data_IF_325271611692
#
_entry.id   IF_325271611692
#
_cell.length_a   1.000
_cell.length_b   1.000
_cell.length_c   1.000
_cell.angle_alpha   90.00
_cell.angle_beta   90.00
_cell.angle_gamma   90.00
#
_symmetry.space_group_name_H-M   'P 1'
#
loop_
_entity.id
_entity.type
_entity.pdbx_description
1 polymer ?
#
# COMPACT_ATOMS: atom_id res chain seq x y z
N UNK A 1 -17.53 8.79 43.24
CA UNK A 1 -18.63 8.75 42.60
C UNK A 1 -18.80 9.10 41.62
N UNK A 2 -18.31 8.86 40.42
CA UNK A 2 -18.26 7.60 39.04
C UNK A 2 -20.33 7.41 38.76
N UNK A 3 -19.92 8.57 37.62
CA UNK A 3 -21.41 8.13 36.45
C UNK A 3 -21.40 8.93 35.38
N UNK A 4 -20.46 8.09 34.73
CA UNK A 4 -20.91 8.24 32.69
C UNK A 4 -20.73 7.37 32.45
N UNK A 5 -20.35 6.58 32.80
CA UNK A 5 -20.52 5.18 32.02
C UNK A 5 -22.01 4.52 31.60
N UNK A 6 -22.64 5.25 31.37
CA UNK A 6 -24.42 4.63 30.78
C UNK A 6 -24.95 5.18 29.26
N UNK A 7 -23.60 5.49 28.10
CA UNK A 7 -24.49 5.59 27.00
C UNK A 7 -23.63 4.47 26.18
N UNK A 8 -22.85 3.58 26.62
CA UNK A 8 -22.16 2.57 25.55
C UNK A 8 -22.30 1.18 26.57
N UNK A 9 -23.60 0.90 26.57
CA UNK A 9 -24.12 -0.64 27.24
C UNK A 9 -25.97 -1.17 27.05
N UNK A 10 -26.29 -0.22 25.82
CA UNK A 10 -27.68 -0.67 25.04
C UNK A 10 -28.09 -1.71 24.44
N UNK A 11 -27.18 -2.37 24.16
CA UNK A 11 -26.93 -3.67 22.69
C UNK A 11 -25.91 -4.81 23.25
N UNK A 12 -26.10 -5.17 24.37
CA UNK A 12 -25.45 -6.91 25.05
C UNK A 12 -26.48 -7.02 25.90
N UNK A 13 -26.85 -8.71 25.79
CA UNK A 13 -27.63 -9.40 26.90
C UNK A 13 -28.91 -9.31 26.31
N UNK A 14 -29.08 -9.83 25.69
CA UNK A 14 -31.18 -10.29 25.66
C UNK A 14 -31.20 -11.15 24.82
N UNK A 15 -30.06 -12.34 25.01
CA UNK A 15 -29.84 -14.25 24.84
C UNK A 15 -29.97 -15.01 25.98
N UNK A 16 -30.45 -15.24 26.49
CA UNK A 16 -30.68 -16.24 27.58
C UNK A 16 -31.99 -16.06 28.98
N UNK A 17 -32.53 -17.05 28.85
CA UNK A 17 -33.14 -18.73 28.67
C UNK A 17 -34.58 -18.58 29.50
N UNK A 18 -35.29 -19.17 28.82
CA UNK A 18 -36.60 -20.04 29.25
C UNK A 18 -38.08 -20.57 28.23
N UNK A 19 -37.42 -21.65 27.97
CA UNK A 19 -37.35 -23.34 28.18
C UNK A 19 -38.50 -23.71 27.96
N UNK A 20 -38.83 -24.94 27.35
CA UNK A 20 -40.35 -26.04 26.87
C UNK A 20 -41.29 -25.43 27.07
N UNK A 21 -42.26 -26.05 26.21
CA UNK A 21 -42.85 -27.83 26.26
C UNK A 21 -42.92 -28.12 25.10
N UNK A 22 -43.35 -29.28 25.02
CA UNK A 22 -43.05 -30.47 24.07
C UNK A 22 -43.88 -30.70 22.95
N UNK A 23 -43.68 -31.16 22.19
CA UNK A 23 -44.49 -31.70 21.09
C UNK A 23 -45.69 -32.72 21.14
N UNK A 24 -46.74 -32.57 20.51
CA UNK A 24 -47.20 -33.70 19.83
C UNK A 24 -48.40 -32.71 18.74
N UNK A 25 -48.60 -33.21 17.32
CA UNK A 25 -49.00 -32.52 16.70
C UNK A 25 -50.18 -32.03 15.81
N UNK A 26 -49.90 -30.91 15.31
CA UNK A 26 -50.89 -30.64 14.58
C UNK A 26 -50.29 -29.89 13.52
N UNK A 27 -51.31 -30.00 12.21
CA UNK A 27 -50.86 -29.64 10.71
C UNK A 27 -50.71 -28.10 10.91
N UNK A 28 -49.83 -27.47 10.41
CA UNK A 28 -49.43 -25.86 10.34
C UNK A 28 -48.10 -25.78 9.58
N UNK A 29 -48.73 -24.30 8.29
CA UNK A 29 -47.92 -24.39 7.55
C UNK A 29 -46.62 -23.63 7.87
N UNK A 30 -45.56 -24.37 7.82
CA UNK A 30 -43.94 -23.43 8.29
C UNK A 30 -43.38 -22.55 7.22
N UNK A 31 -43.78 -21.42 8.01
CA UNK A 31 -43.29 -20.18 7.70
C UNK A 31 -41.60 -20.16 7.35
N UNK A 32 -41.25 -20.59 6.33
CA UNK A 32 -39.36 -20.32 6.16
C UNK A 32 -38.99 -19.60 6.54
N UNK A 33 -38.80 -18.88 7.46
CA UNK A 33 -38.42 -17.59 8.15
C UNK A 33 -36.42 -17.73 7.36
N UNK A 34 -36.75 -17.17 6.11
CA UNK A 34 -35.82 -16.48 5.34
C UNK A 34 -35.21 -15.22 5.83
N UNK A 35 -34.51 -15.21 7.00
CA UNK A 35 -33.58 -14.02 7.47
C UNK A 35 -32.94 -12.80 6.04
N UNK A 36 -33.00 -11.52 6.87
CA UNK A 36 -33.62 -10.51 6.12
C UNK A 36 -32.22 -10.44 5.24
N UNK A 37 -32.76 -11.41 3.81
CA UNK A 37 -31.52 -11.15 2.70
C UNK A 37 -31.99 -9.75 1.99
N UNK A 38 -31.40 -8.47 1.87
CA UNK A 38 -31.47 -7.97 0.92
C UNK A 38 -33.05 -6.49 1.63
N UNK A 39 -32.65 -6.07 2.74
CA UNK A 39 -32.61 -4.78 3.18
C UNK A 39 -32.51 -3.90 1.39
N UNK A 40 -33.48 -3.87 0.53
CA UNK A 40 -33.48 -3.30 -0.61
C UNK A 40 -33.14 -2.45 -1.26
N UNK A 41 -31.93 -1.56 -0.73
CA UNK A 41 -31.12 -0.29 -1.72
C UNK A 41 -30.84 -1.28 -3.40
N UNK A 42 -32.27 -0.20 -3.91
CA UNK A 42 -32.28 -0.25 -5.16
C UNK A 42 -31.00 -0.38 -5.32
N UNK A 43 -30.35 -1.08 -6.53
CA UNK A 43 -29.00 -0.86 -7.21
C UNK A 43 -29.16 1.05 -7.16
N UNK A 44 -27.88 1.46 -7.41
CA UNK A 44 -27.77 2.70 -7.95
C UNK A 44 -28.17 2.77 -9.30
N UNK A 45 -28.57 3.50 -10.03
CA UNK A 45 -28.97 3.88 -11.48
C UNK A 45 -27.66 3.71 -12.29
N UNK A 46 -27.91 3.05 -12.98
CA UNK A 46 -27.13 2.45 -13.89
C UNK A 46 -25.86 1.42 -13.54
N UNK A 47 -25.79 1.13 -12.22
CA UNK A 47 -24.78 -0.06 -12.37
C UNK A 47 -25.66 -1.44 -11.25
N UNK A 48 -24.80 -2.19 -12.06
CA UNK A 48 -25.04 -4.00 -11.87
C UNK A 48 -25.02 -4.16 -10.77
N UNK A 49 -25.54 -4.39 -9.40
CA UNK A 49 -24.70 -5.00 -8.26
C UNK A 49 -24.30 -6.39 -8.31
N UNK A 50 -23.07 -7.21 -8.44
CA UNK A 50 -22.85 -8.64 -8.56
C UNK A 50 -22.28 -8.63 -6.92
N UNK A 51 -23.34 -8.93 -6.30
CA UNK A 51 -23.12 -9.09 -5.08
C UNK A 51 -23.47 -8.25 -3.59
N UNK A 52 -22.80 -8.52 -2.65
CA UNK A 52 -23.07 -7.57 -1.11
C UNK A 52 -21.88 -6.24 -1.73
N UNK A 53 -20.90 -6.37 -2.18
CA UNK A 53 -20.18 -4.97 -2.15
C UNK A 53 -20.64 -4.83 -3.73
N UNK A 54 -20.60 -3.17 -4.16
CA UNK A 54 -20.18 -2.40 -5.43
C UNK A 54 -18.36 -2.64 -6.04
N UNK A 55 -18.34 -2.76 -7.44
CA UNK A 55 -17.27 -2.84 -8.11
C UNK A 55 -16.99 -1.61 -7.74
N UNK A 56 -15.76 -1.17 -7.86
CA UNK A 56 -14.84 0.17 -7.98
C UNK A 56 -15.31 0.79 -8.99
N UNK A 57 -14.42 0.28 -10.06
CA UNK A 57 -14.78 0.61 -11.44
C UNK A 57 -16.34 1.44 -11.80
N UNK A 58 -17.62 0.33 -11.60
CA UNK A 58 -18.66 0.86 -11.77
C UNK A 58 -19.17 1.77 -11.16
N UNK A 59 -18.87 2.48 -9.70
CA UNK A 59 -19.00 3.63 -8.38
C UNK A 59 -18.30 4.50 -8.60
N UNK A 60 -17.10 4.62 -9.98
CA UNK A 60 -16.38 5.62 -10.00
C UNK A 60 -17.03 6.94 -10.91
N UNK A 61 -17.04 8.22 -10.12
CA UNK A 61 -18.06 9.04 -10.27
C UNK A 61 -19.63 9.30 -9.64
N UNK A 62 -19.65 8.01 -9.06
CA UNK A 62 -20.97 8.36 -8.58
C UNK A 62 -20.84 9.03 -6.93
N UNK A 63 -22.14 9.57 -6.45
CA UNK A 63 -22.00 9.96 -4.51
C UNK A 63 -21.89 8.71 -3.76
N UNK A 64 -21.31 7.68 -4.35
CA UNK A 64 -20.97 6.81 -3.14
C UNK A 64 -20.09 6.84 -2.31
N UNK A 65 -20.20 6.68 -0.78
CA UNK A 65 -18.91 6.76 -0.44
C UNK A 65 -18.08 6.18 -0.33
N UNK A 66 -18.01 5.23 -0.95
CA UNK A 66 -16.52 3.93 -1.40
C UNK A 66 -16.16 4.82 -2.61
N UNK A 67 -16.62 5.28 -3.25
CA UNK A 67 -16.07 6.35 -4.22
C UNK A 67 -14.94 7.45 -3.94
N UNK A 68 -15.62 8.26 -3.01
CA UNK A 68 -14.56 8.85 -1.77
C UNK A 68 -13.81 8.32 -0.94
N UNK A 69 -13.75 7.08 -1.08
CA UNK A 69 -12.74 6.58 0.09
C UNK A 69 -11.94 5.75 -0.84
N UNK A 70 -11.95 5.23 -1.92
CA UNK A 70 -10.87 4.49 -2.73
C UNK A 70 -10.60 5.87 -4.21
N UNK A 71 -9.51 6.03 -4.80
CA UNK A 71 -9.25 6.41 -5.66
C UNK A 71 -8.40 5.60 -6.69
N UNK A 72 -7.99 5.26 -7.62
CA UNK A 72 -7.82 4.67 -8.71
C UNK A 72 -6.37 5.41 -9.13
N UNK A 73 -5.44 3.93 -9.42
CA UNK A 73 -4.15 4.56 -9.61
C UNK A 73 -3.80 3.21 -10.53
N UNK A 74 -3.62 3.69 -11.85
CA UNK A 74 -3.21 3.51 -12.92
C UNK A 74 -4.60 1.84 -13.18
N UNK A 75 -4.22 0.42 -13.46
CA UNK A 75 -5.56 -0.39 -12.88
C UNK A 75 -5.66 -0.93 -11.48
N UNK A 76 -4.88 0.06 -10.22
CA UNK A 76 -5.68 -0.91 -9.35
C UNK A 76 -6.19 0.84 -8.52
N UNK A 77 -6.42 0.17 -6.94
CA UNK A 77 -7.45 1.29 -6.43
C UNK A 77 -6.28 0.88 -5.07
N UNK A 78 -6.51 2.01 -4.18
CA UNK A 78 -5.88 2.85 -3.03
C UNK A 78 -7.14 3.67 -2.25
N UNK A 79 -6.58 3.01 -1.07
CA UNK A 79 -7.52 3.46 0.39
C UNK A 79 -7.03 4.77 0.76
N UNK A 80 -7.89 5.88 0.41
CA UNK A 80 -7.02 7.47 0.90
C UNK A 80 -6.92 7.74 2.42
N UNK A 81 -7.78 6.77 3.49
CA UNK A 81 -8.03 6.75 4.62
C UNK A 81 -6.36 6.12 5.21
N UNK A 82 -5.74 4.80 4.62
CA UNK A 82 -4.97 4.73 4.86
C UNK A 82 -3.72 5.00 4.18
N UNK A 83 -3.64 5.28 3.53
CA UNK A 83 -2.89 6.52 2.93
C UNK A 83 -2.26 7.70 3.58
N UNK A 84 -2.96 8.68 4.25
CA UNK A 84 -3.00 9.27 5.32
C UNK A 84 -2.45 8.86 6.49
N UNK A 85 -2.75 7.69 6.96
CA UNK A 85 -1.93 7.17 8.07
C UNK A 85 -0.97 6.20 7.45
N UNK A 86 0.13 6.43 6.68
CA UNK A 86 0.93 6.11 5.75
C UNK A 86 1.31 5.10 5.60
N UNK A 87 -0.46 3.87 5.69
CA UNK A 87 0.21 2.08 5.36
C UNK A 87 -0.48 2.63 3.80
N UNK A 88 0.36 1.68 2.98
CA UNK A 88 -0.04 1.43 1.35
C UNK A 88 -0.69 0.54 1.58
N UNK A 89 -2.20 0.37 1.10
CA UNK A 89 -2.99 -1.24 1.01
C UNK A 89 -3.80 -0.90 -0.45
N UNK A 90 -3.31 -1.24 -1.63
CA UNK A 90 -3.10 -1.99 -2.88
C UNK A 90 -4.68 -2.96 -2.89
N UNK A 91 -5.53 -2.26 -3.90
CA UNK A 91 -6.87 -3.75 -3.84
C UNK A 91 -7.22 -3.56 -5.71
N UNK A 92 -7.61 -4.28 -6.02
CA UNK A 92 -8.38 -4.72 -7.61
C UNK A 92 -9.60 -4.13 -7.51
N UNK A 93 -10.42 -3.43 -8.56
CA UNK A 93 -11.67 -2.97 -8.48
C UNK A 93 -12.72 -3.90 -8.00
N UNK A 94 -12.73 -5.33 -7.52
CA UNK A 94 -13.10 -6.08 -7.16
C UNK A 94 -13.19 -5.77 -5.47
N UNK A 95 -12.15 -5.02 -4.93
CA UNK A 95 -12.09 -5.21 -3.66
C UNK A 95 -10.86 -6.05 -3.22
N UNK A 96 -10.90 -6.96 -4.34
CA UNK A 96 -9.58 -8.35 -3.94
C UNK A 96 -7.81 -7.39 -3.54
N UNK A 97 -7.53 -7.62 -1.95
CA UNK A 97 -5.91 -6.85 -2.04
C UNK A 97 -5.23 -7.10 -2.66
N UNK A 98 -4.08 -6.68 -3.46
CA UNK A 98 -3.32 -6.99 -3.93
C UNK A 98 -2.00 -6.24 -3.06
N UNK A 99 -1.00 -7.57 -3.04
CA UNK A 99 0.20 -7.61 -2.12
C UNK A 99 -0.06 -7.60 -0.28
N UNK A 100 0.77 -7.56 0.03
CA UNK A 100 0.95 -6.81 1.64
C UNK A 100 0.96 -5.84 1.85
N UNK A 101 -0.03 -5.68 3.24
CA UNK A 101 0.01 -3.93 3.70
C UNK A 101 1.72 -3.63 3.80
N UNK A 102 2.36 -2.07 3.62
CA UNK A 102 3.03 -1.88 3.32
C UNK A 102 3.64 -0.41 4.24
N UNK A 103 4.01 -0.11 5.61
CA UNK A 103 4.18 1.28 5.49
C UNK A 103 5.54 2.21 4.30
N UNK A 104 4.79 3.03 4.27
CA UNK A 104 5.60 4.17 3.26
C UNK A 104 6.27 5.25 4.74
N UNK A 105 6.85 6.11 3.82
CA UNK A 105 7.65 7.17 4.36
C UNK A 105 6.78 8.05 3.71
N UNK A 106 7.29 9.03 4.78
CA UNK A 106 6.45 10.62 4.48
C UNK A 106 6.75 11.46 3.01
N UNK A 107 7.87 11.39 2.19
CA UNK A 107 8.53 11.37 1.26
C UNK A 107 7.44 10.68 -0.26
N UNK A 108 7.89 9.31 0.43
CA UNK A 108 7.02 8.45 -0.69
C UNK A 108 4.80 8.87 -0.38
N UNK A 109 4.75 9.19 0.59
CA UNK A 109 3.43 9.04 0.63
C UNK A 109 2.82 10.40 -0.20
N UNK A 110 3.70 11.60 -0.44
CA UNK A 110 3.74 12.76 -0.80
C UNK A 110 3.26 12.63 -2.03
N UNK A 111 4.79 11.72 -2.61
CA UNK A 111 4.56 10.99 -3.93
C UNK A 111 3.24 10.14 -4.71
N UNK A 112 2.88 9.26 -4.05
CA UNK A 112 1.57 8.75 -4.27
C UNK A 112 0.44 9.64 -3.92
N UNK A 113 0.96 10.25 -3.29
CA UNK A 113 -0.52 11.39 -3.27
C UNK A 113 -0.44 12.50 -4.46
N UNK A 114 0.43 12.76 -5.30
CA UNK A 114 0.37 13.37 -6.22
C UNK A 114 0.17 12.99 -7.34
N UNK A 115 0.98 11.33 -7.90
CA UNK A 115 0.38 10.46 -8.47
C UNK A 115 -1.05 10.26 -8.77
N UNK A 116 -1.96 10.16 -7.53
CA UNK A 116 -3.08 9.78 -7.46
C UNK A 116 -4.17 10.66 -7.98
N UNK A 117 -3.70 11.90 -7.23
CA UNK A 117 -4.58 13.69 -8.13
C UNK A 117 -4.03 14.12 -8.70
N UNK A 118 -2.97 13.88 -9.35
CA UNK A 118 -2.30 15.08 -10.67
C UNK A 118 -1.83 14.55 -11.56
N UNK A 119 -2.14 12.59 -11.82
CA UNK A 119 -1.54 11.64 -12.61
C UNK A 119 -0.16 11.88 -12.88
N UNK A 120 0.62 12.59 -12.32
CA UNK A 120 2.10 12.91 -12.73
C UNK A 120 2.97 12.37 -11.31
N UNK A 121 4.34 12.03 -11.79
CA UNK A 121 5.10 12.09 -10.85
C UNK A 121 6.20 13.61 -11.56
N UNK A 122 6.90 13.71 -10.51
CA UNK A 122 8.16 14.93 -9.73
C UNK A 122 8.96 14.55 -10.05
N UNK A 123 9.65 14.69 -11.09
CA UNK A 123 11.22 13.59 -11.03
C UNK A 123 12.19 14.55 -9.71
N UNK A 124 12.22 16.13 -9.32
CA UNK A 124 12.60 16.15 -8.26
C UNK A 124 12.56 15.83 -7.32
N UNK A 125 11.21 15.31 -6.73
CA UNK A 125 10.78 14.80 -5.28
C UNK A 125 11.63 13.20 -5.72
N UNK A 126 11.42 12.39 -6.74
CA UNK A 126 11.55 11.03 -7.22
C UNK A 126 13.18 11.11 -6.87
N UNK A 127 14.15 11.99 -7.46
CA UNK A 127 15.61 12.02 -7.37
C UNK A 127 15.80 12.14 -5.47
N UNK A 128 15.01 12.99 -5.06
CA UNK A 128 15.51 12.81 -3.31
C UNK A 128 15.57 12.12 -2.38
N UNK A 129 14.29 10.30 -2.75
CA UNK A 129 13.79 9.42 -2.45
C UNK A 129 15.26 8.74 -1.84
N UNK A 130 15.01 7.97 -0.68
CA UNK A 130 15.77 6.94 -0.54
C UNK A 130 16.04 6.16 -1.51
N UNK A 131 16.96 5.00 -1.68
CA UNK A 131 16.86 4.04 -2.72
C UNK A 131 15.86 3.40 -2.27
N UNK A 132 15.51 2.70 -0.77
CA UNK A 132 14.66 1.67 -0.89
C UNK A 132 12.80 2.45 -1.20
N UNK A 133 12.54 3.76 -0.90
CA UNK A 133 11.88 4.13 -1.49
C UNK A 133 11.35 4.75 -2.70
N UNK A 134 12.43 4.39 -3.65
CA UNK A 134 12.51 4.43 -5.15
C UNK A 134 12.27 2.77 -5.81
N UNK A 135 12.47 2.39 -4.74
CA UNK A 135 12.18 0.63 -5.31
C UNK A 135 11.17 -0.05 -5.17
N UNK A 136 10.40 0.43 -3.73
CA UNK A 136 8.86 0.61 -3.47
C UNK A 136 7.93 1.56 -4.86
N UNK A 137 8.28 2.50 -4.81
CA UNK A 137 7.99 3.40 -5.46
C UNK A 137 7.82 2.74 -7.57
N UNK A 138 9.01 1.89 -7.30
CA UNK A 138 8.91 0.66 -8.85
C UNK A 138 8.26 -0.16 -8.21
N UNK A 139 7.77 -0.85 -7.22
CA UNK A 139 7.30 -2.26 -7.33
C UNK A 139 5.59 -1.52 -7.33
N UNK A 140 5.08 -0.26 -7.02
CA UNK A 140 3.99 0.27 -6.98
C UNK A 140 3.50 1.00 -8.74
N UNK A 141 4.64 1.04 -9.26
CA UNK A 141 3.89 1.24 -10.65
C UNK A 141 3.89 0.00 -11.42
N UNK A 142 4.71 -0.86 -11.31
CA UNK A 142 4.88 -2.06 -12.04
C UNK A 142 3.53 -2.67 -11.22
N UNK A 143 2.80 -3.22 -10.17
CA UNK A 143 1.71 -3.93 -9.85
C UNK A 143 0.66 -2.74 -10.59
N UNK A 144 0.61 -1.60 -10.37
CA UNK A 144 -0.71 -0.79 -10.95
C UNK A 144 -0.48 -0.83 -12.71
N UNK A 145 0.86 -1.28 -13.24
CA UNK A 145 0.76 -1.12 -14.61
C UNK A 145 1.08 0.82 -15.16
N UNK A 146 1.79 1.81 -14.32
CA UNK A 146 1.92 2.53 -14.55
C UNK A 146 3.41 2.60 -15.65
N UNK A 147 3.87 1.76 -15.34
CA UNK A 147 5.99 1.58 -15.46
C UNK A 147 6.02 2.31 -16.86
N UNK A 148 4.84 1.82 -17.64
CA UNK A 148 5.19 2.40 -19.15
C UNK A 148 5.04 3.85 -19.30
N UNK A 149 3.82 4.39 -18.79
CA UNK A 149 4.05 5.83 -18.76
C UNK A 149 5.41 6.35 -18.28
N UNK A 150 5.93 5.64 -17.41
CA UNK A 150 7.17 6.61 -16.82
C UNK A 150 8.79 5.98 -16.89
N UNK A 151 8.70 5.06 -17.74
CA UNK A 151 10.05 4.28 -17.71
C UNK A 151 10.46 5.30 -18.57
N UNK A 152 10.50 5.85 -19.39
CA UNK A 152 11.60 7.25 -19.64
C UNK A 152 12.36 8.32 -18.95
N UNK A 153 11.38 8.20 -17.61
CA UNK A 153 11.33 9.34 -16.83
C UNK A 153 11.74 8.80 -15.32
N UNK A 154 12.16 7.68 -15.17
CA UNK A 154 12.37 7.10 -13.64
C UNK A 154 13.58 6.10 -14.24
N UNK A 155 14.68 6.83 -13.54
CA UNK A 155 16.27 5.77 -13.40
C UNK A 155 15.72 4.68 -12.46
N UNK A 156 16.76 3.16 -13.11
CA UNK A 156 16.82 2.61 -12.16
C UNK A 156 17.27 2.86 -10.82
N UNK A 157 17.23 2.67 -9.30
CA UNK A 157 17.54 2.66 -8.90
C UNK A 157 18.73 2.27 -8.13
N UNK A 158 18.97 1.03 -8.51
CA UNK A 158 20.21 -0.08 -8.95
C UNK A 158 21.52 0.67 -9.53
N UNK A 159 20.77 1.10 -10.47
CA UNK A 159 21.84 1.57 -11.82
C UNK A 159 22.75 2.48 -11.20
N UNK A 160 21.91 3.87 -10.58
CA UNK A 160 22.49 4.75 -9.70
C UNK A 160 23.03 4.38 -9.06
N UNK A 161 22.34 3.72 -7.94
CA UNK A 161 23.64 3.18 -6.84
C UNK A 161 25.26 2.67 -7.16
N UNK A 162 24.69 1.79 -8.49
CA UNK A 162 26.37 1.26 -8.75
C UNK A 162 26.80 2.09 -9.96
N UNK A 163 26.28 2.96 -10.58
CA UNK A 163 27.52 4.51 -10.75
C UNK A 163 28.19 5.54 -9.79
N UNK A 164 27.10 5.48 -8.62
CA UNK A 164 28.19 6.09 -7.26
C UNK A 164 28.94 5.22 -7.09
N UNK A 165 28.91 4.29 -6.55
CA UNK A 165 29.99 2.78 -5.91
C UNK A 165 30.79 3.03 -6.82
N UNK A 166 30.77 2.94 -8.26
CA UNK A 166 32.25 2.59 -9.50
C UNK A 166 32.97 4.16 -9.34
N UNK A 167 31.88 5.59 -8.90
CA UNK A 167 32.97 6.78 -9.52
C UNK A 167 33.82 6.98 -8.30
N UNK A 168 32.94 6.55 -6.83
CA UNK A 168 33.30 6.63 -5.57
C UNK A 168 34.92 5.78 -5.21
N UNK A 169 34.81 4.55 -5.85
CA UNK A 169 35.62 3.28 -5.65
C UNK A 169 36.75 3.78 -6.83
N UNK A 170 36.68 4.50 -7.89
CA UNK A 170 37.99 4.86 -8.98
C UNK A 170 38.14 6.01 -8.27
N UNK A 171 37.68 7.27 -7.41
CA UNK A 171 38.75 8.18 -6.91
C UNK A 171 39.52 7.48 -6.14
N UNK A 172 39.25 6.72 -5.06
CA UNK A 172 40.25 6.00 -4.29
C UNK A 172 40.78 4.88 -5.10
N UNK A 173 41.06 4.26 -5.94
CA UNK A 173 41.97 3.85 -7.07
C UNK A 173 42.43 4.77 -7.80
N UNK A 174 42.57 6.11 -7.85
CA UNK A 174 43.62 7.17 -8.21
C UNK A 174 44.53 7.74 -7.33
N UNK A 175 44.08 7.59 -5.77
CA UNK A 175 44.70 7.79 -4.69
C UNK A 175 44.42 9.22 -3.84
N UNK A 176 42.67 9.47 -4.01
CA UNK A 176 42.25 10.59 -3.88
C UNK A 176 41.48 9.99 -1.99
N UNK A 177 42.45 10.44 -1.16
CA UNK A 177 42.27 10.13 0.09
C UNK A 177 41.51 11.15 0.65
N UNK A 178 40.28 11.68 0.41
CA UNK A 178 39.57 12.58 1.06
C UNK A 178 39.02 11.92 1.71
N UNK A 179 38.84 12.33 3.40
CA UNK A 179 37.97 11.93 4.50
C UNK A 179 36.49 11.95 4.21
N UNK A 180 35.99 12.53 3.34
CA UNK A 180 34.27 12.44 2.79
C UNK A 180 34.30 11.21 2.25
N UNK A 181 35.06 11.53 0.57
CA UNK A 181 34.85 10.70 0.10
C UNK A 181 35.07 8.90 0.72
N UNK A 182 36.16 9.02 1.08
CA UNK A 182 35.67 7.41 1.97
C UNK A 182 34.78 6.75 3.43
N UNK A 183 34.48 7.92 4.07
CA UNK A 183 33.05 8.12 4.85
C UNK A 183 31.70 7.72 3.94
N UNK A 184 31.53 8.26 2.43
CA UNK A 184 30.77 8.37 1.65
C UNK A 184 30.39 6.53 0.77
N UNK A 185 31.70 6.12 0.40
CA UNK A 185 32.51 5.20 -0.32
C UNK A 185 31.89 3.76 1.16
N UNK A 186 32.36 3.98 2.41
CA UNK A 186 31.68 3.10 2.98
C UNK A 186 29.91 2.71 3.43
N UNK A 187 29.41 3.76 3.58
CA UNK A 187 28.17 3.91 3.72
C UNK A 187 27.55 3.29 2.55
N UNK A 188 28.12 3.59 1.54
CA UNK A 188 27.33 2.90 -0.03
C UNK A 188 28.22 1.32 0.03
N UNK A 189 29.05 1.12 0.34
CA UNK A 189 29.51 -0.21 0.40
C UNK A 189 28.44 -1.35 0.63
N UNK A 190 27.89 -0.70 2.10
CA UNK A 190 26.69 -1.55 3.09
C UNK A 190 26.05 -1.74 1.74
N UNK A 191 25.31 -0.01 1.50
CA UNK A 191 24.28 -0.73 0.42
C UNK A 191 24.11 -1.49 -0.53
N UNK A 192 25.32 -1.61 -1.41
CA UNK A 192 25.58 -1.80 -2.02
C UNK A 192 25.22 -3.86 -1.79
N UNK A 193 26.34 -3.67 -0.58
CA UNK A 193 25.76 -5.32 -0.11
C UNK A 193 24.83 -5.68 0.37
N UNK A 194 24.09 -5.16 1.27
CA UNK A 194 22.26 -5.44 1.20
C UNK A 194 21.62 -5.40 0.13
N UNK A 195 21.77 -4.61 -0.57
CA UNK A 195 21.04 -4.91 -2.43
C UNK A 195 22.12 -6.31 -2.68
N UNK A 196 22.34 -6.71 -2.14
CA UNK A 196 23.18 -8.23 -3.56
C UNK A 196 23.93 -7.39 -4.49
N UNK A 197 24.45 -6.53 -4.53
CA UNK A 197 25.20 -6.29 -5.53
C UNK A 197 26.81 -5.90 -6.00
N UNK A 198 26.98 -6.55 -4.89
CA UNK A 198 28.63 -6.72 -4.34
C UNK A 198 28.71 -8.27 -4.05
N UNK A 199 29.41 -9.10 -3.72
CA UNK A 199 29.44 -10.31 -3.29
C UNK A 199 30.67 -10.52 -1.64
N UNK A 200 30.40 -11.10 -0.64
CA UNK A 200 31.31 -10.79 0.33
C UNK A 200 32.82 -11.08 0.63
N UNK A 201 33.24 -11.10 -0.65
CA UNK A 201 34.57 -11.17 -1.08
C UNK A 201 35.10 -9.84 -1.52
N UNK A 202 34.42 -9.13 -2.38
CA UNK A 202 34.59 -7.71 -2.79
C UNK A 202 33.96 -6.67 -1.21
N UNK A 203 32.51 -7.02 -0.76
CA UNK A 203 33.01 -6.14 0.47
C UNK A 203 33.70 -5.97 1.73
N UNK A 204 34.00 -7.04 1.87
CA UNK A 204 35.54 -7.30 2.96
C UNK A 204 36.80 -6.49 2.27
N UNK A 205 37.11 -7.00 1.20
CA UNK A 205 38.47 -5.89 0.01
C UNK A 205 38.29 -4.91 0.55
N UNK A 206 37.21 -4.29 0.01
CA UNK A 206 37.13 -2.73 0.18
C UNK A 206 37.46 -2.12 1.70
N UNK A 207 36.42 -2.69 2.68
CA UNK A 207 36.21 -2.62 3.77
C UNK A 207 38.13 -2.06 4.40
N UNK A 208 38.33 -3.66 3.74
CA UNK A 208 39.66 -3.31 4.19
C UNK A 208 40.92 -2.45 3.58
N UNK A 209 40.45 -2.42 3.02
CA UNK A 209 41.44 -0.91 2.47
C UNK A 209 40.67 1.00 3.01
N UNK A 210 39.65 0.36 3.36
CA UNK A 210 39.23 1.59 4.06
C UNK A 210 39.43 2.21 5.79
N UNK A 211 39.81 0.92 6.10
CA UNK A 211 40.40 0.96 7.46
C UNK A 211 41.66 1.19 7.93
#
# INVERSE_FOLDING_TARGET
MKATKAVFKAKATKYSDAVNVDSVGNSGEGLKGRGLRGAGVAPLEGVVRRGRIYNLNEIQGLATPSAYVYRQLGSKYIRIPDLDAKTLVMVQPNRRKCGPKCQISDSLQGMIKTLVYKKNIDQPTYDKLSIEDKKMCEEILAITHLQHNFHDKLTDPLETLRAEYDKLKGEIQLGNDNPSIIKQLKSLTVDMYSNRLIDDKEFKEIITRLL
#
